data_IF_742505412201
#
_entry.id   IF_742505412201
#
_cell.length_a   1.000
_cell.length_b   1.000
_cell.length_c   1.000
_cell.angle_alpha   90.00
_cell.angle_beta   90.00
_cell.angle_gamma   90.00
#
_symmetry.space_group_name_H-M   'P 1'
#
loop_
_entity.id
_entity.type
_entity.pdbx_description
1 polymer ?
#
# COMPACT_ATOMS: atom_id res chain seq x y z
N UNK A 1 33.99 -37.10 -26.22
CA UNK A 1 33.49 -36.15 -25.39
C UNK A 1 32.81 -36.84 -24.08
N UNK A 2 33.38 -36.41 -23.12
CA UNK A 2 33.50 -37.22 -21.97
C UNK A 2 32.20 -36.25 -20.87
N UNK A 3 31.20 -36.59 -20.53
CA UNK A 3 30.27 -36.46 -19.73
C UNK A 3 30.78 -36.17 -18.60
N UNK A 4 30.94 -35.08 -17.87
CA UNK A 4 31.24 -35.17 -16.48
C UNK A 4 30.46 -35.03 -15.97
N UNK A 5 29.76 -35.70 -15.10
CA UNK A 5 28.41 -36.34 -14.25
C UNK A 5 28.84 -35.43 -13.26
N UNK A 6 28.68 -34.23 -12.78
CA UNK A 6 28.77 -33.87 -11.22
C UNK A 6 27.86 -34.47 -10.26
N UNK A 7 28.22 -35.45 -9.53
CA UNK A 7 27.56 -36.24 -8.60
C UNK A 7 27.52 -35.62 -7.25
N UNK A 8 26.50 -34.72 -6.98
CA UNK A 8 26.83 -33.82 -5.67
C UNK A 8 25.67 -35.02 -4.60
N UNK A 9 26.52 -35.01 -3.39
CA UNK A 9 26.49 -35.55 -2.38
C UNK A 9 24.64 -35.58 -1.56
N UNK A 10 24.15 -36.24 -1.52
CA UNK A 10 22.56 -36.31 -0.78
C UNK A 10 22.24 -35.29 0.24
N UNK A 11 23.26 -34.92 1.31
CA UNK A 11 23.32 -34.45 2.11
C UNK A 11 23.21 -32.66 1.74
N UNK A 12 24.15 -32.60 0.51
CA UNK A 12 24.38 -30.86 0.42
C UNK A 12 23.02 -30.64 -0.64
N UNK A 13 22.40 -31.56 -1.42
CA UNK A 13 21.26 -31.91 -1.70
C UNK A 13 20.06 -30.94 -0.49
N UNK A 14 19.53 -31.96 0.10
CA UNK A 14 18.71 -31.22 1.09
C UNK A 14 19.01 -30.05 1.58
N UNK A 15 20.51 -29.66 2.04
CA UNK A 15 20.95 -28.26 2.52
C UNK A 15 20.62 -27.50 1.41
N UNK A 16 20.81 -27.44 0.46
CA UNK A 16 20.19 -26.92 -1.03
C UNK A 16 18.75 -26.61 -1.09
N UNK A 17 17.82 -27.61 -0.88
CA UNK A 17 16.36 -27.50 -0.72
C UNK A 17 16.10 -26.51 0.26
N UNK A 18 16.75 -26.50 1.26
CA UNK A 18 16.06 -25.81 2.76
C UNK A 18 16.34 -24.40 2.45
N UNK A 19 17.71 -24.34 1.75
CA UNK A 19 17.90 -22.94 1.31
C UNK A 19 17.09 -22.24 0.19
N UNK A 20 16.32 -22.77 -0.62
CA UNK A 20 15.62 -21.98 -1.78
C UNK A 20 14.03 -22.06 -0.68
N UNK A 21 13.87 -22.89 0.24
CA UNK A 21 12.54 -22.79 0.63
C UNK A 21 12.75 -21.73 1.88
N UNK A 22 13.95 -21.25 2.10
CA UNK A 22 14.00 -19.98 2.88
C UNK A 22 13.32 -18.52 1.86
N UNK A 23 13.27 -18.52 0.72
CA UNK A 23 13.39 -16.92 0.04
C UNK A 23 12.03 -16.20 -0.98
N UNK A 24 10.56 -17.27 -0.13
CA UNK A 24 9.36 -17.57 -0.23
C UNK A 24 8.30 -16.30 0.13
N UNK A 25 8.82 -16.00 1.63
CA UNK A 25 7.75 -15.44 2.31
C UNK A 25 8.17 -13.87 1.92
N UNK A 26 7.92 -12.84 1.23
CA UNK A 26 8.17 -11.56 1.13
C UNK A 26 6.69 -11.47 1.86
N UNK A 27 6.84 -10.38 2.73
CA UNK A 27 5.23 -9.83 3.00
C UNK A 27 4.48 -9.03 1.63
N UNK A 28 3.19 -9.47 1.03
CA UNK A 28 2.75 -8.14 -0.05
C UNK A 28 2.46 -7.24 0.40
N UNK A 29 3.12 -6.09 -0.64
CA UNK A 29 2.67 -4.59 0.15
C UNK A 29 1.95 -4.23 -1.19
N UNK A 30 1.23 -2.82 -0.21
CA UNK A 30 -0.08 -2.67 -1.10
C UNK A 30 0.51 -1.10 -1.41
N UNK A 31 0.30 -0.34 -2.70
CA UNK A 31 0.21 0.93 -3.21
C UNK A 31 -0.83 1.82 -3.50
N UNK A 32 -0.56 2.84 -3.20
CA UNK A 32 -1.64 3.77 -3.69
C UNK A 32 -1.12 4.30 -4.66
N UNK A 33 -1.91 4.77 -5.69
CA UNK A 33 -1.61 5.30 -7.22
C UNK A 33 -2.56 6.24 -7.43
N UNK A 34 -2.67 7.49 -7.87
CA UNK A 34 -3.24 8.49 -8.19
C UNK A 34 -3.23 9.17 -9.40
N UNK A 35 -4.22 10.16 -9.27
CA UNK A 35 -4.32 11.32 -10.78
C UNK A 35 -5.00 10.84 -11.59
N UNK A 36 -5.39 11.30 -12.50
CA UNK A 36 -6.21 10.97 -13.49
C UNK A 36 -5.56 9.73 -14.72
N UNK A 37 -4.70 9.75 -14.47
CA UNK A 37 -4.00 8.59 -15.37
C UNK A 37 -3.17 7.05 -14.71
N UNK A 38 -3.46 7.81 -13.02
CA UNK A 38 -3.08 6.74 -11.83
C UNK A 38 -1.53 6.58 -11.71
N UNK A 39 -0.98 7.51 -11.90
CA UNK A 39 0.96 6.79 -12.52
C UNK A 39 1.59 7.77 -11.14
N UNK A 40 0.87 8.73 -10.16
CA UNK A 40 1.25 9.26 -9.38
C UNK A 40 1.25 8.51 -8.20
N UNK A 41 2.26 7.90 -7.39
CA UNK A 41 2.44 7.13 -6.23
C UNK A 41 2.46 8.17 -5.15
N UNK A 42 1.08 7.19 -4.04
CA UNK A 42 0.57 8.23 -2.59
C UNK A 42 0.68 7.15 -1.51
N UNK A 43 1.73 6.27 -2.08
CA UNK A 43 2.40 5.75 -0.74
C UNK A 43 2.10 4.02 -0.36
N UNK A 44 2.80 3.48 0.64
CA UNK A 44 2.40 2.45 1.37
C UNK A 44 1.11 2.57 1.83
N UNK A 45 0.09 1.16 1.65
CA UNK A 45 -1.24 1.36 3.07
C UNK A 45 -0.50 0.57 3.95
N UNK A 46 -0.12 -0.61 3.91
CA UNK A 46 0.44 -1.71 4.94
C UNK A 46 2.18 -1.83 5.31
N UNK A 47 2.87 -0.54 5.12
CA UNK A 47 3.94 -0.66 5.38
C UNK A 47 4.34 -0.13 6.94
N UNK A 48 5.18 -0.15 7.62
CA UNK A 48 5.46 0.33 8.97
C UNK A 48 5.67 1.47 9.43
N UNK A 49 5.72 2.55 10.37
CA UNK A 49 5.34 3.73 10.43
C UNK A 49 7.14 4.49 10.09
N UNK A 50 8.02 3.82 10.23
CA UNK A 50 9.11 4.32 9.73
C UNK A 50 9.70 4.13 8.29
N UNK A 51 8.53 3.14 7.32
CA UNK A 51 9.23 3.11 5.93
C UNK A 51 8.48 4.51 4.88
N UNK A 52 9.65 4.81 4.28
CA UNK A 52 9.74 6.13 4.15
C UNK A 52 8.27 6.15 3.00
N UNK A 53 7.98 5.38 2.57
CA UNK A 53 7.06 5.38 1.78
C UNK A 53 5.64 4.70 2.06
N UNK A 54 5.58 5.16 3.97
CA UNK A 54 4.15 4.24 4.31
C UNK A 54 3.53 5.53 4.27
N UNK A 55 1.92 5.34 4.23
CA UNK A 55 1.08 6.65 4.87
C UNK A 55 1.34 6.83 6.08
N UNK A 56 1.61 6.02 6.91
CA UNK A 56 1.53 5.81 8.45
C UNK A 56 2.71 6.42 9.22
N UNK A 57 3.78 6.88 8.28
CA UNK A 57 4.91 7.55 8.55
C UNK A 57 4.84 8.93 8.84
N UNK A 58 4.25 9.88 9.67
CA UNK A 58 3.95 11.77 9.96
C UNK A 58 4.76 12.46 9.23
N UNK A 59 6.50 11.40 9.31
CA UNK A 59 7.81 12.52 8.79
C UNK A 59 8.15 12.12 7.19
N UNK A 60 7.55 11.33 6.65
CA UNK A 60 7.29 10.84 4.91
C UNK A 60 6.72 11.58 4.36
N UNK A 61 6.75 11.51 3.32
CA UNK A 61 6.09 12.03 1.72
C UNK A 61 4.53 12.12 1.91
N UNK A 62 4.65 10.84 2.34
CA UNK A 62 3.17 10.34 2.63
C UNK A 62 1.92 10.06 3.52
N UNK A 63 2.95 10.14 4.41
CA UNK A 63 1.97 9.94 5.89
C UNK A 63 1.95 11.45 6.36
N UNK A 64 3.21 12.24 5.87
CA UNK A 64 3.21 13.87 6.11
C UNK A 64 1.52 15.12 6.23
N UNK A 65 1.08 15.30 6.99
CA UNK A 65 -0.12 16.35 6.80
C UNK A 65 0.04 17.05 6.22
N UNK A 66 1.57 17.89 5.60
CA UNK A 66 1.48 18.68 5.06
C UNK A 66 2.11 18.96 3.36
N UNK A 67 2.89 17.59 3.15
CA UNK A 67 3.04 16.73 1.72
C UNK A 67 1.69 17.04 0.78
N UNK A 68 2.36 17.57 -0.17
CA UNK A 68 1.41 17.76 -1.39
C UNK A 68 1.01 16.28 -2.15
N UNK A 69 2.02 15.11 -2.07
CA UNK A 69 1.88 13.70 -1.98
C UNK A 69 0.78 12.71 -1.48
N UNK A 70 0.60 13.31 0.11
CA UNK A 70 -0.22 12.49 1.04
C UNK A 70 -1.69 12.54 1.00
N UNK A 71 -2.00 11.54 1.11
CA UNK A 71 -4.14 11.60 1.45
C UNK A 71 -3.97 12.18 2.38
N UNK A 72 -3.29 12.27 3.49
CA UNK A 72 -3.89 13.07 5.15
C UNK A 72 -3.33 14.40 4.71
N UNK A 73 -3.13 15.18 3.60
CA UNK A 73 -3.29 16.39 3.50
C UNK A 73 -4.78 16.95 2.90
N UNK A 74 -5.04 17.45 3.80
CA UNK A 74 -6.47 17.71 3.93
C UNK A 74 -6.57 18.97 2.79
N UNK A 75 -5.78 20.10 2.42
CA UNK A 75 -5.63 20.97 1.40
C UNK A 75 -4.94 20.66 0.12
N UNK A 76 -4.43 19.19 0.29
CA UNK A 76 -3.40 18.85 -0.97
C UNK A 76 -4.74 18.17 -1.94
N UNK A 77 -4.23 17.70 -2.79
CA UNK A 77 -4.99 17.38 -4.27
C UNK A 77 -5.25 15.58 -4.33
N UNK A 78 -4.70 14.92 -2.60
CA UNK A 78 -5.19 13.50 -2.55
C UNK A 78 -5.61 13.68 -1.51
N UNK A 79 -5.47 14.68 -0.54
CA UNK A 79 -6.49 14.57 0.80
C UNK A 79 -7.54 15.46 1.11
N UNK A 80 -7.77 16.11 0.20
CA UNK A 80 -9.05 17.38 0.51
C UNK A 80 -9.97 16.40 -0.10
N UNK A 81 -11.41 16.72 0.92
CA UNK A 81 -12.57 16.45 0.70
C UNK A 81 -13.09 16.86 -0.56
N UNK A 82 -13.09 18.02 -1.27
CA UNK A 82 -13.08 18.75 -1.92
C UNK A 82 -12.26 18.43 -3.70
N UNK A 83 -11.54 17.26 -3.57
CA UNK A 83 -10.71 16.96 -5.15
C UNK A 83 -11.08 15.88 -5.44
N UNK A 84 -11.59 16.24 -6.72
CA UNK A 84 -11.42 15.14 -7.55
C UNK A 84 -10.38 13.67 -7.42
N UNK A 85 -9.50 13.91 -6.64
CA UNK A 85 -8.09 12.97 -7.01
C UNK A 85 -7.96 11.85 -5.28
N UNK A 86 -8.84 12.68 -4.27
CA UNK A 86 -9.05 12.33 -3.05
C UNK A 86 -9.97 11.07 -2.67
N UNK A 87 -9.26 10.05 -1.64
CA UNK A 87 -10.37 9.07 -1.64
C UNK A 87 -11.55 9.51 -0.48
N UNK A 88 -11.05 10.68 0.39
CA UNK A 88 -12.10 11.57 1.12
C UNK A 88 -12.98 12.70 0.55
N UNK A 89 -13.05 11.63 -0.99
CA UNK A 89 -14.44 12.89 -1.61
C UNK A 89 -15.08 11.94 -2.00
N UNK A 90 -16.92 12.76 -1.35
CA UNK A 90 -17.80 11.21 -1.43
C UNK A 90 -18.62 11.56 -3.53
N UNK A 91 -17.67 12.28 -4.14
CA UNK A 91 -17.63 12.42 -5.54
C UNK A 91 -16.70 12.29 -6.50
N UNK A 92 -15.13 11.82 -5.60
CA UNK A 92 -14.16 11.32 -6.60
C UNK A 92 -14.19 10.81 -7.88
N UNK A 93 -13.96 11.44 -8.86
CA UNK A 93 -13.96 10.92 -10.56
C UNK A 93 -12.79 9.82 -10.31
N UNK A 94 -11.41 10.14 -9.73
CA UNK A 94 -10.16 9.74 -10.52
C UNK A 94 -9.84 9.30 -8.76
N UNK A 95 -10.16 8.92 -8.07
CA UNK A 95 -9.90 8.26 -6.17
C UNK A 95 -8.24 7.47 -6.55
N UNK A 96 -7.37 7.13 -5.40
CA UNK A 96 -6.53 5.96 -5.71
C UNK A 96 -6.79 5.21 -5.93
N UNK A 97 -6.14 4.24 -6.58
CA UNK A 97 -5.86 2.77 -6.90
C UNK A 97 -5.68 2.44 -5.57
N UNK A 98 -5.25 1.11 -5.42
CA UNK A 98 -4.74 0.12 -4.58
C UNK A 98 -3.97 -0.89 -5.76
N UNK A 99 -3.13 -1.24 -5.67
CA UNK A 99 -1.93 -2.22 -6.33
C UNK A 99 -0.78 -3.13 -5.50
N UNK A 100 -0.91 -4.40 -5.71
CA UNK A 100 0.62 -4.80 -5.15
C UNK A 100 1.67 -4.55 -6.02
N UNK A 101 2.88 -5.07 -5.48
CA UNK A 101 3.87 -4.71 -6.16
C UNK A 101 4.55 -5.72 -7.67
N UNK A 102 3.35 -6.34 -7.90
CA UNK A 102 3.33 -7.11 -9.29
C UNK A 102 2.23 -6.48 -10.10
N UNK A 103 1.55 -4.94 -9.48
CA UNK A 103 0.27 -4.73 -10.45
C UNK A 103 -0.97 -5.16 -10.34
N UNK A 104 -1.23 -5.95 -9.64
CA UNK A 104 -2.36 -6.78 -9.35
C UNK A 104 -3.42 -5.65 -8.86
N UNK A 105 -4.27 -5.28 -9.51
CA UNK A 105 -5.93 -4.44 -8.68
C UNK A 105 -6.32 -4.91 -7.87
N UNK A 106 -6.59 -4.20 -6.64
CA UNK A 106 -6.89 -4.53 -5.49
C UNK A 106 -8.64 -3.46 -5.31
N UNK A 107 -8.86 -2.31 -6.53
CA UNK A 107 -10.10 -1.94 -6.26
C UNK A 107 -9.57 -0.04 -5.64
N UNK A 108 -10.66 0.73 -6.08
CA UNK A 108 -10.34 2.39 -5.53
C UNK A 108 -10.21 2.27 -3.99
N UNK A 109 -9.15 3.22 -3.62
CA UNK A 109 -9.94 3.70 -2.26
C UNK A 109 -10.62 5.01 -2.35
N UNK A 110 -11.53 4.86 -1.81
CA UNK A 110 -12.85 5.98 -2.15
C UNK A 110 -14.23 5.82 -1.31
N UNK A 111 -14.51 7.11 -0.47
CA UNK A 111 -15.55 7.49 -0.18
C UNK A 111 -16.69 7.19 -1.47
N UNK A 112 -16.51 7.31 -2.25
CA UNK A 112 -17.53 8.06 -3.13
C UNK A 112 -18.22 6.54 -3.45
N UNK A 113 -19.58 6.16 -3.44
CA UNK A 113 -20.16 5.34 -3.29
C UNK A 113 -20.98 4.97 -4.24
N UNK A 114 -20.71 5.53 -5.41
CA UNK A 114 -21.40 5.83 -6.87
C UNK A 114 -19.60 5.11 -7.69
N UNK A 115 -18.30 5.15 -7.36
CA UNK A 115 -17.57 4.78 -7.89
C UNK A 115 -17.58 3.13 -8.23
N UNK A 116 -17.40 2.94 -9.32
CA UNK A 116 -17.28 1.12 -9.38
C UNK A 116 -16.07 0.81 -8.92
N UNK A 117 -16.31 -1.32 -8.64
CA UNK A 117 -14.79 -1.41 -8.29
C UNK A 117 -14.35 -1.03 -6.90
N UNK A 118 -14.46 -0.04 -6.12
CA UNK A 118 -14.23 0.14 -4.86
C UNK A 118 -13.25 -1.36 -4.35
N UNK A 119 -12.55 -0.64 -3.86
CA UNK A 119 -11.77 -1.89 -3.02
C UNK A 119 -12.91 -2.55 -1.72
N UNK A 120 -12.32 -3.48 -1.68
CA UNK A 120 -13.08 -4.53 -0.70
C UNK A 120 -12.63 -5.07 0.36
N UNK A 121 -11.28 -4.54 0.29
CA UNK A 121 -9.79 -4.93 1.54
C UNK A 121 -10.57 -4.31 2.96
N UNK A 122 -10.39 -5.10 3.90
CA UNK A 122 -10.66 -4.72 5.19
C UNK A 122 -9.97 -3.51 5.72
N UNK A 123 -9.05 -3.20 5.47
CA UNK A 123 -7.79 -2.07 5.83
C UNK A 123 -8.43 -0.98 4.91
N UNK A 124 -8.87 -1.16 3.58
CA UNK A 124 -9.75 0.03 2.60
C UNK A 124 -10.58 0.61 3.16
N UNK A 125 -11.56 -0.41 3.78
CA UNK A 125 -13.19 -0.22 4.55
C UNK A 125 -12.31 0.88 5.99
N UNK A 126 -12.01 0.33 6.56
CA UNK A 126 -10.84 0.81 7.95
C UNK A 126 -10.62 2.35 7.49
N UNK A 127 -9.93 2.65 6.82
CA UNK A 127 -8.98 3.60 6.68
C UNK A 127 -10.61 4.39 5.86
N UNK A 128 -11.22 4.24 5.27
CA UNK A 128 -12.19 5.14 4.72
C UNK A 128 -13.43 5.53 5.99
N UNK A 129 -13.54 4.69 6.41
CA UNK A 129 -14.41 4.80 7.79
C UNK A 129 -13.69 5.71 8.97
N UNK A 130 -12.63 5.29 9.02
CA UNK A 130 -12.22 6.27 9.92
C UNK A 130 -10.83 6.92 9.67
N UNK A 131 -10.92 7.72 8.33
CA UNK A 131 -9.98 8.51 8.18
C UNK A 131 -9.84 9.88 9.12
N UNK A 132 -10.63 10.72 9.74
CA UNK A 132 -10.60 11.93 10.36
C UNK A 132 -9.69 11.43 11.83
N UNK A 133 -10.23 10.32 12.14
CA UNK A 133 -9.68 9.89 13.59
C UNK A 133 -7.95 9.14 13.24
N UNK A 134 -8.37 8.69 12.22
CA UNK A 134 -6.60 7.93 11.42
C UNK A 134 -5.46 9.37 11.45
N UNK A 135 -6.03 10.60 10.63
CA UNK A 135 -5.34 11.43 10.35
C UNK A 135 -4.68 12.49 11.84
N UNK A 136 -5.56 11.85 12.89
CA UNK A 136 -5.20 12.79 14.07
C UNK A 136 -3.95 12.13 15.11
N UNK A 137 -3.84 10.78 14.50
CA UNK A 137 -3.02 10.01 15.29
C UNK A 137 -2.65 8.42 14.38
N UNK A 138 -1.66 8.64 13.47
CA UNK A 138 -1.42 7.60 12.43
C UNK A 138 -0.70 6.82 12.88
N UNK A 139 0.42 6.92 13.95
CA UNK A 139 1.32 6.04 14.86
C UNK A 139 0.47 5.14 15.44
N UNK A 140 -0.48 5.74 16.72
CA UNK A 140 -1.70 4.68 17.15
C UNK A 140 -2.41 3.68 16.71
N UNK A 141 -3.00 4.75 15.41
CA UNK A 141 -3.77 3.63 14.47
C UNK A 141 -2.63 2.77 13.70
N UNK A 142 -1.72 2.97 13.59
CA UNK A 142 -0.87 1.74 13.02
C UNK A 142 -1.23 0.60 13.61
N UNK A 143 -0.45 0.87 14.80
CA UNK A 143 -0.35 -0.01 16.31
C UNK A 143 -1.49 -0.54 16.36
N UNK A 144 -2.74 -0.25 16.30
CA UNK A 144 -3.93 -0.95 16.51
C UNK A 144 -4.51 -1.83 15.36
N UNK A 145 -3.60 -1.64 14.38
CA UNK A 145 -4.54 -2.71 13.03
C UNK A 145 -2.88 -3.46 12.76
N UNK A 146 -2.07 -3.46 13.15
CA UNK A 146 -0.63 -3.97 12.53
C UNK A 146 0.16 -4.76 13.94
N UNK A 147 -0.62 -4.32 15.09
CA UNK A 147 0.31 -5.15 16.46
C UNK A 147 -0.83 -5.20 17.38
#
# INVERSE_FOLDING_TARGET
>A
MQETTIHMPLKKIFTFLSLLLYCMFQAQTLHLYGGSNEDQYLGCINCDTFDKNSIWNPYGDYGNLLSSKSIWNGSGNYGSSYSTYSPWSDYASYPPVILDQDGNFFGYLTLNPYKSERSQLQLAQILCKNHDSIKKDLSGWYDKLFR
#
